data_IF_498692032690
#
_entry.id   IF_498692032690
#
_cell.length_a   1.000
_cell.length_b   1.000
_cell.length_c   1.000
_cell.angle_alpha   90.00
_cell.angle_beta   90.00
_cell.angle_gamma   90.00
#
_symmetry.space_group_name_H-M   'P 1'
#
loop_
_entity.id
_entity.type
_entity.pdbx_description
1 polymer ?
#
# COMPACT_ATOMS: atom_id res chain seq x y z
N UNK A 1 -35.08 10.31 5.24
CA UNK A 1 -33.43 10.04 5.71
C UNK A 1 -33.33 9.82 7.42
N UNK A 2 -33.86 8.40 7.34
CA UNK A 2 -33.53 7.86 8.69
C UNK A 2 -32.32 8.15 9.02
N UNK A 3 -32.14 8.97 10.32
CA UNK A 3 -31.13 9.39 10.96
C UNK A 3 -30.18 7.84 10.79
N UNK A 4 -28.70 8.45 10.32
CA UNK A 4 -28.04 7.86 10.74
C UNK A 4 -27.47 7.78 11.86
N UNK A 5 -27.97 7.40 12.80
CA UNK A 5 -27.40 7.11 14.41
C UNK A 5 -25.94 6.59 14.19
N UNK A 6 -25.11 7.74 14.69
CA UNK A 6 -23.70 8.48 14.34
C UNK A 6 -22.93 6.57 15.17
N UNK A 7 -21.68 6.00 14.48
CA UNK A 7 -21.50 5.01 15.06
C UNK A 7 -21.12 5.41 16.44
N UNK A 8 -21.73 4.48 17.01
CA UNK A 8 -21.56 4.39 18.69
C UNK A 8 -20.08 4.16 19.03
N UNK A 9 -19.22 4.70 19.00
CA UNK A 9 -17.77 4.90 19.75
C UNK A 9 -17.68 4.05 21.07
N UNK A 10 -17.51 2.71 21.35
CA UNK A 10 -17.28 2.50 23.21
C UNK A 10 -16.84 2.98 24.07
N UNK A 11 -15.69 4.04 23.07
CA UNK A 11 -15.11 5.01 23.48
C UNK A 11 -15.26 6.39 22.69
N UNK A 12 -15.52 7.17 23.00
CA UNK A 12 -14.83 8.44 22.53
C UNK A 12 -13.73 8.91 23.08
N UNK A 13 -12.58 8.89 21.55
CA UNK A 13 -11.39 9.52 21.54
C UNK A 13 -11.72 11.04 20.71
N UNK A 14 -12.21 11.27 20.47
CA UNK A 14 -12.42 13.20 20.10
C UNK A 14 -11.29 13.35 21.00
N UNK A 15 -11.37 14.01 21.87
CA UNK A 15 -11.04 14.53 22.36
C UNK A 15 -9.28 14.55 22.75
N UNK A 16 -9.03 13.00 22.52
CA UNK A 16 -7.51 13.04 22.52
C UNK A 16 -7.24 12.72 21.02
N UNK A 17 -7.71 12.71 19.91
CA UNK A 17 -7.66 13.10 18.55
C UNK A 17 -7.64 14.67 18.67
N UNK A 18 -8.31 15.65 19.07
CA UNK A 18 -8.55 17.08 18.83
C UNK A 18 -7.21 17.52 19.41
N UNK A 19 -7.03 17.25 20.52
CA UNK A 19 -5.01 16.98 21.68
C UNK A 19 -4.23 16.89 20.73
N UNK A 20 -3.82 15.86 19.35
CA UNK A 20 -3.27 15.45 18.63
C UNK A 20 -2.66 15.89 17.29
N UNK A 21 -3.72 17.06 16.85
CA UNK A 21 -3.47 17.37 15.53
C UNK A 21 -2.88 18.39 15.46
N UNK A 22 -2.02 18.89 16.38
CA UNK A 22 -0.83 19.78 16.20
C UNK A 22 0.78 19.04 16.06
N UNK A 23 0.47 17.35 16.43
CA UNK A 23 1.14 16.72 17.25
C UNK A 23 1.80 15.54 16.16
N UNK A 24 0.93 15.92 14.63
CA UNK A 24 1.44 14.78 13.99
C UNK A 24 2.83 14.70 13.55
N UNK A 25 3.28 13.32 13.62
CA UNK A 25 4.69 13.14 12.60
C UNK A 25 4.45 13.19 10.99
N UNK A 26 5.35 14.34 10.61
CA UNK A 26 5.26 14.85 9.57
C UNK A 26 6.88 15.11 9.13
N UNK A 27 7.69 15.10 9.37
CA UNK A 27 8.63 14.66 9.07
C UNK A 27 9.79 14.00 10.51
N UNK A 28 10.77 13.49 9.96
CA UNK A 28 11.65 12.66 10.89
C UNK A 28 13.09 12.74 10.49
N UNK A 29 13.98 12.85 11.62
CA UNK A 29 15.51 13.25 11.75
C UNK A 29 15.89 12.30 12.63
N UNK A 30 16.92 10.97 12.33
CA UNK A 30 17.33 10.40 13.35
C UNK A 30 18.73 10.60 13.19
N UNK A 31 19.65 11.88 12.45
CA UNK A 31 20.75 12.35 12.83
C UNK A 31 21.70 11.38 12.16
N UNK A 32 21.69 9.69 11.96
CA UNK A 32 21.94 8.75 11.10
C UNK A 32 21.42 7.96 9.77
N UNK A 33 22.22 7.78 9.15
CA UNK A 33 21.64 7.11 8.12
C UNK A 33 21.38 7.58 6.77
N UNK A 34 21.18 6.90 5.84
CA UNK A 34 20.95 7.79 4.67
C UNK A 34 19.51 7.87 4.52
N UNK A 35 18.89 8.91 4.35
CA UNK A 35 17.03 9.60 4.24
C UNK A 35 16.69 9.40 3.42
N UNK A 36 16.13 8.42 2.86
CA UNK A 36 15.07 8.58 1.73
C UNK A 36 13.56 8.86 1.83
N UNK A 37 13.07 10.20 2.01
CA UNK A 37 11.69 10.30 1.68
C UNK A 37 10.39 10.25 0.98
N UNK A 38 9.76 9.53 1.58
CA UNK A 38 8.69 8.92 0.16
C UNK A 38 7.10 9.63 0.48
N UNK A 39 6.21 8.89 -0.26
CA UNK A 39 4.93 10.76 -0.13
C UNK A 39 4.48 10.49 1.32
N UNK A 40 4.74 9.23 1.90
CA UNK A 40 3.80 8.56 3.59
C UNK A 40 4.70 8.37 4.44
N UNK A 41 6.09 8.01 4.05
CA UNK A 41 6.98 6.99 4.75
C UNK A 41 8.13 7.49 4.40
N UNK A 42 9.13 8.19 5.51
CA UNK A 42 10.91 7.87 5.70
C UNK A 42 11.76 6.84 5.84
N UNK A 43 12.61 6.60 4.58
CA UNK A 43 13.55 5.47 4.90
C UNK A 43 14.69 5.80 4.92
N UNK A 44 15.19 5.08 6.69
CA UNK A 44 16.96 5.51 6.46
C UNK A 44 17.33 3.82 6.32
N UNK A 45 18.62 3.86 5.81
CA UNK A 45 19.65 2.81 5.53
C UNK A 45 20.31 3.11 6.21
N UNK A 46 20.56 2.09 7.12
CA UNK A 46 21.42 1.99 8.05
C UNK A 46 22.78 1.07 7.74
N UNK A 47 23.18 0.40 6.41
CA UNK A 47 24.05 -0.62 6.22
C UNK A 47 23.14 -1.94 5.95
N UNK A 48 23.38 -2.23 6.98
CA UNK A 48 22.55 -4.01 6.67
C UNK A 48 21.09 -3.75 7.07
N UNK A 49 20.46 -2.79 7.67
CA UNK A 49 19.19 -2.70 7.84
C UNK A 49 18.48 -1.28 7.66
N UNK A 50 17.26 -1.49 7.21
CA UNK A 50 16.31 -0.02 6.84
C UNK A 50 15.25 -0.05 8.10
N UNK A 51 15.64 1.74 8.45
CA UNK A 51 14.35 1.62 9.27
C UNK A 51 13.01 2.74 8.51
N UNK A 52 12.24 1.86 8.51
CA UNK A 52 10.95 2.39 8.28
C UNK A 52 10.17 2.97 9.09
N UNK A 53 9.96 4.55 8.85
CA UNK A 53 9.47 5.18 9.64
C UNK A 53 7.88 5.45 8.97
N UNK A 54 6.94 5.37 9.31
CA UNK A 54 5.61 5.63 8.57
C UNK A 54 4.46 6.87 8.85
N UNK A 55 4.89 7.89 8.10
CA UNK A 55 4.43 9.02 9.07
C UNK A 55 2.91 9.21 9.13
N UNK A 56 2.55 10.56 9.54
CA UNK A 56 1.03 10.75 9.79
C UNK A 56 0.73 11.93 7.96
N UNK A 57 1.33 12.12 7.19
CA UNK A 57 1.50 12.67 6.41
C UNK A 57 0.19 11.75 5.57
N UNK A 58 -0.73 12.88 4.64
CA UNK A 58 -1.71 11.86 4.10
C UNK A 58 -1.18 12.53 2.66
N UNK A 59 -1.19 11.75 1.37
CA UNK A 59 -1.65 11.63 0.27
C UNK A 59 -2.41 11.70 -0.58
N UNK A 60 -2.87 12.51 -1.31
CA UNK A 60 -4.17 11.67 -2.65
C UNK A 60 -3.72 12.41 -4.13
N UNK A 61 -4.01 11.93 -5.05
CA UNK A 61 -3.68 12.87 -6.18
C UNK A 61 -1.92 12.94 -6.28
N UNK A 62 -0.97 12.69 -6.43
CA UNK A 62 0.23 12.08 -5.89
C UNK A 62 0.95 13.46 -5.53
N UNK A 63 0.24 14.14 -4.26
CA UNK A 63 0.45 15.41 -3.72
C UNK A 63 -0.16 15.00 -2.17
N UNK A 64 0.63 15.41 -1.03
CA UNK A 64 0.79 15.59 0.11
C UNK A 64 -0.39 16.72 0.44
N UNK A 65 -1.31 16.09 1.24
CA UNK A 65 -2.74 17.27 1.34
C UNK A 65 -2.85 17.50 2.69
N UNK A 66 -2.48 16.89 4.09
CA UNK A 66 -3.01 16.82 5.17
C UNK A 66 -1.95 15.87 6.08
N UNK A 67 -1.91 16.45 6.99
CA UNK A 67 -1.81 15.45 8.09
C UNK A 67 -2.72 14.31 9.14
N UNK A 68 -2.83 13.16 9.14
CA UNK A 68 -3.38 12.76 9.95
C UNK A 68 -3.09 12.24 11.53
N UNK A 69 -3.68 12.65 12.67
CA UNK A 69 -2.94 12.51 14.17
C UNK A 69 -3.27 10.85 14.39
N UNK A 70 -1.96 10.11 14.35
CA UNK A 70 -1.97 8.40 14.54
C UNK A 70 -2.03 7.29 13.18
N UNK A 71 -2.12 8.09 12.14
CA UNK A 71 -2.20 7.45 10.89
C UNK A 71 -0.82 6.31 10.73
N UNK A 72 0.17 7.18 11.21
CA UNK A 72 1.44 6.40 10.40
C UNK A 72 1.27 4.93 11.46
N UNK A 73 1.22 5.47 13.27
CA UNK A 73 0.73 4.22 13.77
C UNK A 73 -0.23 3.06 13.14
N UNK A 74 -0.84 3.67 13.12
CA UNK A 74 -2.22 2.72 12.66
C UNK A 74 -1.97 1.91 11.70
N UNK A 75 -1.18 2.38 10.31
CA UNK A 75 -0.75 1.59 8.98
C UNK A 75 0.25 0.85 9.31
N UNK A 76 1.23 1.49 10.55
CA UNK A 76 2.85 0.37 10.44
C UNK A 76 2.56 -0.76 11.29
N UNK A 77 1.30 -0.62 12.02
CA UNK A 77 0.71 -1.85 13.52
C UNK A 77 -0.19 -2.88 12.15
N UNK A 78 -0.61 -2.38 11.55
CA UNK A 78 -1.62 -2.82 10.72
C UNK A 78 -0.43 -3.95 9.61
N UNK A 79 0.25 -3.35 8.77
CA UNK A 79 1.66 -3.95 8.50
C UNK A 79 2.38 -5.16 9.17
N UNK A 80 2.71 -4.96 10.45
CA UNK A 80 3.14 -5.79 11.67
C UNK A 80 2.40 -6.77 11.50
N UNK A 81 0.98 -6.48 11.86
CA UNK A 81 0.25 -7.69 11.99
C UNK A 81 -0.11 -8.44 10.85
N UNK A 82 -0.29 -7.97 9.89
CA UNK A 82 0.01 -9.19 8.33
C UNK A 82 0.95 -9.51 8.39
N UNK A 83 2.06 -8.90 8.28
CA UNK A 83 3.49 -9.82 8.28
C UNK A 83 3.63 -10.55 9.34
N UNK A 84 3.09 -10.88 10.56
CA UNK A 84 2.86 -11.86 11.78
C UNK A 84 2.44 -13.08 10.92
N UNK A 85 1.10 -12.44 10.84
CA UNK A 85 0.36 -13.50 10.09
C UNK A 85 0.35 -13.81 8.86
N UNK A 86 1.27 -14.03 8.07
CA UNK A 86 1.75 -14.62 6.72
C UNK A 86 3.03 -15.12 6.76
N UNK A 87 3.68 -15.03 8.00
CA UNK A 87 5.01 -15.25 8.18
C UNK A 87 5.23 -17.06 7.72
N UNK A 88 3.86 -17.92 8.07
CA UNK A 88 4.37 -18.80 7.51
C UNK A 88 3.85 -19.36 6.34
N UNK A 89 3.35 -18.49 5.15
CA UNK A 89 3.43 -18.56 3.69
C UNK A 89 4.93 -18.00 2.73
N UNK A 90 5.20 -16.81 3.49
CA UNK A 90 6.75 -16.74 3.30
C UNK A 90 7.41 -15.94 3.89
N UNK A 91 8.80 -16.21 3.86
CA UNK A 91 9.52 -14.80 4.55
C UNK A 91 9.44 -13.58 4.16
N UNK A 92 9.45 -12.79 5.13
CA UNK A 92 9.25 -11.62 5.28
C UNK A 92 10.28 -10.86 5.63
N UNK A 93 10.88 -9.08 5.56
CA UNK A 93 11.76 -8.82 5.77
C UNK A 93 11.67 -7.94 7.17
N UNK A 94 10.67 -8.34 7.92
CA UNK A 94 10.58 -7.28 8.97
C UNK A 94 11.59 -7.85 10.50
N UNK A 95 12.13 -7.35 11.23
CA UNK A 95 13.08 -7.56 12.40
C UNK A 95 12.51 -6.97 13.82
N UNK A 96 11.83 -5.66 13.75
CA UNK A 96 10.98 -5.83 14.49
C UNK A 96 10.30 -4.17 14.30
N UNK A 97 9.67 -3.95 15.18
CA UNK A 97 8.60 -3.16 15.81
C UNK A 97 8.97 -1.95 16.72
N UNK A 98 10.17 -1.48 16.79
CA UNK A 98 10.98 -0.44 17.60
C UNK A 98 10.44 0.65 18.52
N UNK A 99 8.77 1.27 17.78
CA UNK A 99 8.02 2.08 17.99
C UNK A 99 6.73 2.08 17.02
N UNK A 100 5.47 2.05 17.65
CA UNK A 100 4.22 2.33 16.44
C UNK A 100 4.59 2.85 15.35
N UNK A 101 5.37 3.50 15.04
CA UNK A 101 5.66 4.43 13.71
C UNK A 101 6.68 3.50 12.92
N UNK A 102 7.50 2.74 13.30
CA UNK A 102 8.67 2.20 12.90
C UNK A 102 8.65 1.19 13.13
N UNK A 103 9.31 0.78 11.59
CA UNK A 103 9.19 -1.20 11.37
C UNK A 103 11.09 -0.62 11.06
N UNK A 104 11.55 -2.16 11.84
CA UNK A 104 13.25 -2.11 11.64
C UNK A 104 12.92 -3.64 10.07
N UNK A 105 13.13 -3.54 9.16
CA UNK A 105 13.36 -4.27 8.24
C UNK A 105 14.99 -4.68 7.50
N UNK A 106 15.13 -6.20 7.15
CA UNK A 106 16.16 -6.30 6.93
C UNK A 106 16.39 -5.59 5.09
N UNK A 107 17.60 -5.39 4.70
CA UNK A 107 17.73 -4.54 3.07
C UNK A 107 17.61 -5.46 2.21
N UNK A 108 16.49 -5.83 1.34
CA UNK A 108 16.71 -6.75 0.41
C UNK A 108 16.73 -5.95 -0.56
N UNK A 109 17.45 -6.94 -2.11
CA UNK A 109 16.76 -5.82 -3.34
C UNK A 109 15.63 -6.49 -3.87
N UNK A 110 15.12 -5.60 -4.24
CA UNK A 110 13.60 -5.23 -4.75
C UNK A 110 13.69 -5.75 -5.97
N UNK A 111 12.64 -6.63 -6.32
CA UNK A 111 12.58 -7.31 -7.46
C UNK A 111 11.17 -6.37 -8.22
N UNK A 112 11.66 -5.90 -9.20
CA UNK A 112 10.77 -4.31 -9.87
C UNK A 112 9.25 -5.14 -10.53
N UNK A 113 8.51 -5.91 -9.78
CA UNK A 113 7.26 -6.62 -10.72
C UNK A 113 6.49 -5.80 -9.26
N UNK A 114 5.06 -5.10 -9.44
CA UNK A 114 4.18 -4.93 -8.28
C UNK A 114 2.97 -5.93 -8.73
N UNK A 115 3.28 -7.04 -7.85
CA UNK A 115 1.89 -7.84 -7.57
C UNK A 115 1.05 -7.70 -7.19
N UNK A 116 -0.23 -7.41 -7.85
CA UNK A 116 -1.63 -6.94 -7.48
C UNK A 116 -2.24 -8.03 -7.61
N UNK A 117 -3.33 -8.08 -6.21
CA UNK A 117 -4.02 -9.29 -6.57
C UNK A 117 -5.46 -8.63 -6.33
N UNK A 118 -6.65 -9.11 -7.16
CA UNK A 118 -7.44 -8.70 -7.14
C UNK A 118 -8.57 -9.52 -6.63
N UNK A 119 -9.80 -8.97 -5.76
CA UNK A 119 -10.66 -10.12 -5.62
C UNK A 119 -12.44 -9.49 -6.57
N UNK A 120 -12.26 -7.70 -6.70
CA UNK A 120 -13.26 -7.64 -7.36
C UNK A 120 -12.43 -6.49 -8.52
N UNK A 121 -13.60 -6.27 -9.69
CA UNK A 121 -13.41 -5.50 -10.97
C UNK A 121 -13.59 -3.87 -10.40
N UNK A 122 -12.49 -3.08 -10.12
CA UNK A 122 -12.66 -2.18 -9.62
C UNK A 122 -11.34 -0.84 -10.27
N UNK A 123 -11.16 0.29 -10.09
CA UNK A 123 -10.03 1.61 -9.79
C UNK A 123 -10.88 2.45 -11.01
N UNK A 124 -9.68 3.58 -11.29
CA UNK A 124 -10.32 4.67 -11.53
C UNK A 124 -8.86 5.00 -13.00
N UNK A 125 -7.77 4.31 -12.53
CA UNK A 125 -6.41 4.42 -13.22
C UNK A 125 -6.85 4.12 -14.70
N UNK A 126 -5.72 4.99 -15.90
CA UNK A 126 -5.68 3.90 -16.48
C UNK A 126 -5.61 3.30 -16.87
N UNK A 127 -4.09 2.52 -15.84
CA UNK A 127 -4.13 0.23 -15.44
C UNK A 127 -4.81 -0.06 -14.64
N UNK A 128 -6.06 0.33 -14.15
CA UNK A 128 -6.89 -0.18 -13.59
C UNK A 128 -7.81 -1.48 -14.68
N UNK A 129 -8.14 -2.19 -13.53
CA UNK A 129 -8.91 -3.51 -14.17
C UNK A 129 -10.07 -3.19 -14.89
N UNK A 130 -10.85 -1.82 -14.03
CA UNK A 130 -12.20 -1.89 -14.56
C UNK A 130 -11.97 -0.83 -15.34
N UNK A 131 -11.11 0.03 -16.16
CA UNK A 131 -10.83 1.28 -16.85
C UNK A 131 -10.45 0.64 -18.18
N UNK A 132 -9.45 -0.62 -17.81
CA UNK A 132 -8.94 -1.32 -19.15
C UNK A 132 -10.61 -2.07 -19.78
N UNK A 133 -11.42 -3.16 -18.76
CA UNK A 133 -12.26 -3.66 -18.98
C UNK A 133 -13.40 -2.84 -19.69
N UNK A 134 -13.70 -1.66 -18.96
CA UNK A 134 -14.93 -0.40 -20.05
C UNK A 134 -14.50 0.04 -20.84
N UNK A 135 -13.32 0.11 -21.23
CA UNK A 135 -12.92 0.32 -22.75
C UNK A 135 -13.05 -0.37 -23.85
N UNK A 136 -13.15 -1.73 -23.28
CA UNK A 136 -13.93 -2.78 -24.69
C UNK A 136 -12.34 -3.99 -24.25
N UNK A 137 -11.29 -3.58 -23.38
CA UNK A 137 -10.85 -5.02 -23.47
C UNK A 137 -10.91 -6.34 -22.75
N UNK A 138 -10.93 -7.56 -22.96
CA UNK A 138 -11.07 -8.69 -22.33
C UNK A 138 -9.98 -9.18 -22.04
N UNK A 139 -8.71 -8.78 -22.47
CA UNK A 139 -7.71 -9.01 -21.94
C UNK A 139 -6.38 -8.00 -21.23
N UNK A 140 -6.36 -8.96 -19.86
CA UNK A 140 -5.31 -7.98 -18.89
C UNK A 140 -4.58 -8.82 -18.40
N UNK A 141 -3.20 -8.79 -18.01
CA UNK A 141 -1.85 -9.12 -17.66
C UNK A 141 -2.00 -10.71 -18.13
N UNK A 142 -2.75 -11.19 -19.32
CA UNK A 142 -2.49 -12.79 -19.58
C UNK A 142 -3.45 -13.19 -19.34
N UNK A 143 -4.78 -12.77 -18.76
CA UNK A 143 -6.46 -13.36 -17.97
C UNK A 143 -7.37 -12.68 -18.80
N UNK A 144 -7.98 -13.76 -19.28
CA UNK A 144 -9.48 -13.56 -19.88
C UNK A 144 -10.67 -12.97 -18.88
N UNK A 145 -11.32 -11.78 -19.35
CA UNK A 145 -12.25 -11.66 -18.60
C UNK A 145 -13.84 -12.04 -19.10
N UNK A 146 -14.45 -12.44 -18.98
CA UNK A 146 -15.77 -12.79 -19.70
C UNK A 146 -16.83 -11.27 -19.88
N UNK A 147 -17.50 -11.09 -20.56
CA UNK A 147 -18.57 -9.59 -21.09
C UNK A 147 -19.49 -9.65 -19.95
N UNK A 148 -20.22 -8.81 -19.56
CA UNK A 148 -20.94 -8.34 -18.66
C UNK A 148 -20.79 -8.08 -17.30
N UNK A 149 -19.58 -8.14 -17.01
CA UNK A 149 -18.77 -7.68 -15.68
C UNK A 149 -19.44 -5.64 -15.41
N UNK A 150 -19.68 -5.65 -13.79
CA UNK A 150 -19.93 -4.22 -13.97
C UNK A 150 -18.66 -3.48 -13.03
N UNK A 151 -18.88 -2.62 -13.21
CA UNK A 151 -18.04 -1.94 -11.93
C UNK A 151 -18.37 -2.08 -10.61
N UNK A 152 -17.18 -2.26 -9.76
CA UNK A 152 -16.93 -2.80 -8.24
C UNK A 152 -17.92 -4.45 -7.86
N UNK A 153 -18.04 -5.06 -8.58
CA UNK A 153 -18.53 -6.36 -9.24
C UNK A 153 -17.19 -7.40 -8.76
N UNK A 154 -17.50 -8.50 -7.63
CA UNK A 154 -17.05 -9.58 -7.01
C UNK A 154 -16.27 -10.40 -8.35
N UNK A 155 -15.01 -10.65 -8.34
CA UNK A 155 -14.69 -11.65 -9.54
C UNK A 155 -14.92 -13.05 -8.83
N UNK A 156 -15.08 -14.26 -9.76
CA UNK A 156 -15.00 -15.32 -9.58
C UNK A 156 -14.26 -15.89 -8.19
N UNK A 157 -12.89 -15.95 -8.41
CA UNK A 157 -11.27 -16.14 -7.84
C UNK A 157 -10.75 -14.53 -7.90
N UNK A 158 -10.38 -14.44 -6.62
CA UNK A 158 -8.77 -13.70 -6.71
C UNK A 158 -7.79 -13.60 -7.88
N UNK A 159 -7.72 -12.64 -8.53
CA UNK A 159 -7.11 -13.12 -10.10
C UNK A 159 -5.23 -11.80 -9.88
N UNK A 160 -4.40 -12.83 -10.27
CA UNK A 160 -2.92 -11.90 -10.13
C UNK A 160 -2.66 -10.96 -11.28
N UNK A 161 -2.16 -9.34 -11.08
CA UNK A 161 -2.48 -8.70 -11.93
C UNK A 161 -1.67 -8.06 -12.20
N UNK A 162 0.51 -8.50 -12.43
CA UNK A 162 1.58 -7.89 -12.10
C UNK A 162 1.71 -6.53 -12.97
N UNK A 163 2.35 -5.39 -12.72
CA UNK A 163 2.66 -4.56 -13.27
C UNK A 163 4.24 -4.57 -13.37
N UNK A 164 4.93 -3.75 -14.44
CA UNK A 164 6.34 -3.45 -14.12
C UNK A 164 6.56 -2.04 -13.40
N UNK A 165 7.49 -1.81 -12.64
CA UNK A 165 8.07 -1.18 -11.89
C UNK A 165 9.56 -0.49 -12.52
N UNK A 166 9.00 0.09 -13.94
CA UNK A 166 9.81 1.02 -15.03
C UNK A 166 9.94 2.39 -14.79
N UNK A 167 11.43 2.90 -15.01
CA UNK A 167 11.43 4.91 -14.83
C UNK A 167 10.70 5.40 -15.31
N UNK A 168 10.03 4.86 -16.69
CA UNK A 168 9.16 6.00 -17.73
C UNK A 168 7.26 6.07 -17.14
N UNK A 169 7.32 4.52 -17.56
CA UNK A 169 5.74 4.10 -17.19
C UNK A 169 5.42 2.52 -17.01
N UNK A 170 4.82 2.65 -15.45
CA UNK A 170 4.40 0.98 -15.22
C UNK A 170 3.76 0.46 -16.04
N UNK A 171 4.09 -1.10 -17.00
CA UNK A 171 2.73 -1.81 -17.74
C UNK A 171 2.18 -2.70 -17.44
N UNK A 172 1.19 -3.27 -17.91
CA UNK A 172 0.97 -4.55 -17.04
C UNK A 172 1.65 -5.47 -17.91
N UNK A 173 2.00 -7.05 -17.00
CA UNK A 173 2.87 -7.50 -17.71
C UNK A 173 2.18 -8.97 -17.08
N UNK A 174 2.25 -10.24 -17.75
CA UNK A 174 1.84 -11.72 -17.43
C UNK A 174 2.52 -12.41 -16.75
N UNK A 175 2.90 -13.42 -16.05
CA UNK A 175 3.10 -13.80 -15.16
C UNK A 175 4.55 -14.90 -16.26
N UNK A 176 3.94 -15.32 -17.41
CA UNK A 176 4.78 -16.05 -18.46
C UNK A 176 5.37 -15.12 -19.03
N UNK A 177 5.37 -13.51 -18.93
CA UNK A 177 6.49 -12.58 -19.86
C UNK A 177 7.27 -12.11 -18.25
N UNK A 178 7.01 -12.43 -17.48
CA UNK A 178 7.65 -11.97 -16.32
C UNK A 178 8.74 -13.00 -16.66
N UNK A 179 8.70 -14.17 -16.69
CA UNK A 179 9.56 -15.14 -16.81
C UNK A 179 10.71 -15.10 -17.90
N UNK A 180 9.56 -15.23 -18.70
CA UNK A 180 10.43 -15.40 -20.99
C UNK A 180 10.90 -13.74 -21.06
N UNK A 181 11.02 -12.78 -19.76
CA UNK A 181 11.73 -11.65 -20.17
C UNK A 181 13.19 -11.34 -19.22
N UNK A 182 12.93 -12.49 -18.42
CA UNK A 182 14.36 -12.51 -17.59
C UNK A 182 14.08 -11.42 -16.31
N UNK A 183 13.21 -10.86 -15.61
CA UNK A 183 13.00 -10.02 -14.78
C UNK A 183 13.40 -10.91 -13.45
#
# INVERSE_FOLDING_TARGET
>A
MSEIETIQTKVDYTERILAEIENCLTATDLGRGEKYQGKVRDRYDLGDELLLVTTDRQSAFDRVLASIPFKGQVLNLTGAWWFEHTKDIVANHVLGIPDPNVTAAKKCEVFPIEFVVRGFITGSSATSLWTVYNNGDREYCGLSFPDGLKKNQRLDAPVLTPTTKEEAHDRPISPAAIVEEGW
#
